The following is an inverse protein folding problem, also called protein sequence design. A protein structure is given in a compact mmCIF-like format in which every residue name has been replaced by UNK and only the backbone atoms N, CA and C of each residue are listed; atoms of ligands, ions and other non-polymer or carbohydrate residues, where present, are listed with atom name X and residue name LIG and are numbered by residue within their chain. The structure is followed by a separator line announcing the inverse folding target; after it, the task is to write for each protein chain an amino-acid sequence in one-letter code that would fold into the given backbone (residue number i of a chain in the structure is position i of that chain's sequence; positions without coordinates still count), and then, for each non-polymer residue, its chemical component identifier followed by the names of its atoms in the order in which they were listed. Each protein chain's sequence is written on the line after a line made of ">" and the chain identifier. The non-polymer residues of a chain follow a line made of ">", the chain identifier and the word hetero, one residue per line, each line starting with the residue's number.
data_IF_876390601212
#
_entry.id   IF_876390601212
#
_cell.length_a   1.000
_cell.length_b   1.000
_cell.length_c   1.000
_cell.angle_alpha   90.00
_cell.angle_beta   90.00
_cell.angle_gamma   90.00
#
_symmetry.space_group_name_H-M   'P 1'
#
loop_
_entity.id
_entity.type
_entity.pdbx_description
1 polymer ?
#
# COMPACT_ATOMS: atom_id res chain seq x y z
N UNK A 1 6.35 -13.50 6.15
CA UNK A 1 6.25 -11.85 6.23
C UNK A 1 4.75 -11.75 6.84
N UNK A 2 4.42 -10.07 7.33
CA UNK A 2 3.06 -9.54 7.79
C UNK A 2 2.19 -9.22 6.25
N UNK A 3 1.16 -8.65 6.34
CA UNK A 3 -0.03 -8.85 5.95
C UNK A 3 0.31 -7.41 5.12
N UNK A 4 0.99 -6.29 5.97
CA UNK A 4 1.18 -5.28 5.66
C UNK A 4 2.87 -5.00 4.38
N UNK A 5 3.95 -6.32 5.30
CA UNK A 5 4.96 -5.90 4.08
C UNK A 5 4.19 -6.55 2.98
N UNK A 6 3.28 -7.50 2.12
CA UNK A 6 2.56 -8.17 1.00
C UNK A 6 2.12 -7.10 0.83
N UNK A 7 1.65 -6.16 1.17
CA UNK A 7 0.93 -4.76 0.53
C UNK A 7 2.03 -4.13 -0.31
N UNK A 8 2.95 -3.49 0.96
CA UNK A 8 3.96 -2.86 0.47
C UNK A 8 4.71 -3.44 -0.59
N UNK A 9 5.35 -4.32 -1.02
CA UNK A 9 5.72 -4.96 -1.95
C UNK A 9 5.02 -5.18 -2.97
N UNK A 10 3.54 -5.51 -3.19
CA UNK A 10 2.44 -5.55 -4.22
C UNK A 10 2.61 -4.19 -4.90
N UNK A 11 2.54 -3.24 -4.02
CA UNK A 11 2.49 -1.59 -4.31
C UNK A 11 3.74 -0.91 -5.09
N UNK A 12 4.43 -1.70 -4.88
CA UNK A 12 5.96 -1.12 -5.74
C UNK A 12 6.33 -1.99 -6.68
N UNK A 13 5.82 -3.49 -6.76
CA UNK A 13 6.25 -4.06 -8.25
C UNK A 13 5.26 -3.87 -8.88
N UNK A 14 3.89 -3.26 -8.26
CA UNK A 14 2.78 -2.90 -9.37
C UNK A 14 2.66 -1.20 -9.42
N UNK A 15 3.34 -0.39 -9.32
CA UNK A 15 3.45 1.33 -9.07
C UNK A 15 4.63 1.86 -9.58
N UNK A 16 5.83 1.52 -9.01
CA UNK A 16 6.75 2.00 -8.68
C UNK A 16 8.25 1.29 -9.35
N UNK A 17 8.28 0.28 -9.98
CA UNK A 17 9.00 -0.42 -10.39
C UNK A 17 8.60 -1.01 -12.00
N UNK A 18 9.00 -0.05 -13.06
CA UNK A 18 8.40 0.15 -14.38
C UNK A 18 9.33 -1.05 -15.00
N UNK A 19 8.79 -2.34 -15.07
CA UNK A 19 9.18 -3.51 -15.97
C UNK A 19 9.32 -3.43 -17.10
N UNK A 20 8.81 -2.53 -17.66
CA UNK A 20 9.35 -2.15 -19.17
C UNK A 20 10.58 -1.84 -19.27
N UNK A 21 11.10 -1.08 -18.03
CA UNK A 21 12.40 -0.46 -18.47
C UNK A 21 13.90 -1.41 -18.14
N UNK A 22 13.44 -2.71 -17.91
CA UNK A 22 14.32 -3.50 -17.44
C UNK A 22 15.07 -4.26 -18.90
N UNK A 23 16.24 -4.01 -19.33
CA UNK A 23 16.61 -4.46 -20.13
C UNK A 23 16.45 -6.31 -20.76
N UNK A 24 17.20 -6.71 -19.86
CA UNK A 24 17.13 -8.38 -19.71
C UNK A 24 15.94 -9.04 -19.68
N UNK A 25 15.78 -9.65 -20.89
CA UNK A 25 14.25 -10.47 -20.70
C UNK A 25 14.05 -10.95 -19.55
N UNK A 26 14.73 -12.07 -19.12
CA UNK A 26 14.30 -12.86 -18.36
C UNK A 26 14.56 -12.82 -16.86
N UNK A 27 15.32 -11.94 -16.45
CA UNK A 27 14.91 -10.74 -15.49
C UNK A 27 13.73 -9.96 -14.93
N UNK A 28 13.27 -9.66 -16.41
CA UNK A 28 11.82 -8.57 -16.53
C UNK A 28 10.40 -9.48 -16.27
N UNK A 29 10.84 -11.00 -17.25
CA UNK A 29 9.88 -11.92 -17.16
C UNK A 29 9.87 -12.49 -15.55
N UNK A 30 10.81 -12.88 -14.72
CA UNK A 30 10.68 -12.84 -13.37
C UNK A 30 10.40 -11.63 -12.24
N UNK A 31 10.78 -10.93 -12.76
CA UNK A 31 9.98 -9.31 -11.71
C UNK A 31 8.81 -9.36 -12.21
N UNK A 32 7.95 -9.48 -13.57
CA UNK A 32 6.49 -9.58 -14.08
C UNK A 32 5.72 -11.23 -13.28
N UNK A 33 6.58 -12.28 -12.85
CA UNK A 33 6.12 -13.41 -12.47
C UNK A 33 6.09 -13.26 -11.16
N UNK A 34 7.03 -12.20 -10.60
CA UNK A 34 6.67 -12.00 -8.69
C UNK A 34 5.71 -11.02 -8.62
N UNK A 35 5.33 -10.43 -9.21
CA UNK A 35 4.55 -9.39 -8.92
C UNK A 35 3.23 -9.90 -9.40
N UNK A 36 2.91 -10.89 -10.44
CA UNK A 36 1.58 -11.52 -10.60
C UNK A 36 1.41 -12.20 -9.13
N UNK A 37 2.42 -13.04 -8.67
CA UNK A 37 2.02 -13.90 -7.31
C UNK A 37 1.88 -13.06 -6.18
N UNK A 38 2.68 -11.74 -6.34
CA UNK A 38 2.13 -10.50 -5.32
C UNK A 38 0.74 -10.24 -5.47
N UNK A 39 0.41 -10.43 -6.59
CA UNK A 39 -0.65 -9.37 -6.69
C UNK A 39 -2.13 -10.06 -6.41
N UNK A 40 -1.96 -11.54 -6.71
CA UNK A 40 -2.76 -12.36 -6.49
C UNK A 40 -2.94 -12.67 -5.19
N UNK A 41 -1.64 -12.74 -4.32
CA UNK A 41 -1.75 -12.96 -2.60
C UNK A 41 -2.28 -11.82 -2.04
N UNK A 42 -2.02 -10.41 -2.79
CA UNK A 42 -2.25 -8.85 -2.27
C UNK A 42 -4.15 -9.11 -1.98
N UNK A 43 -4.46 -9.92 -3.34
CA UNK A 43 -5.84 -9.78 -3.82
C UNK A 43 -6.65 -10.03 -2.57
N UNK A 44 -6.38 -11.11 -1.95
CA UNK A 44 -6.86 -12.00 -0.62
C UNK A 44 -7.45 -10.61 0.70
N UNK A 45 -6.06 -10.33 0.64
CA UNK A 45 -6.02 -9.04 2.12
C UNK A 45 -6.44 -8.39 1.33
N UNK A 46 -6.92 -7.62 -0.03
CA UNK A 46 -7.86 -6.71 0.10
C UNK A 46 -9.20 -7.02 -0.14
N UNK A 47 -9.71 -7.88 -0.08
CA UNK A 47 -10.85 -8.76 -0.06
C UNK A 47 -11.21 -8.52 1.56
N UNK A 48 -10.45 -9.44 2.13
CA UNK A 48 -10.52 -9.39 3.96
C UNK A 48 -10.65 -7.87 4.49
N UNK A 49 -9.91 -6.40 3.61
CA UNK A 49 -10.46 -5.36 4.24
C UNK A 49 -11.54 -5.18 3.73
N UNK A 50 -12.19 -5.06 2.54
CA UNK A 50 -13.44 -4.72 2.10
C UNK A 50 -14.63 -5.27 2.90
N UNK A 51 -14.20 -6.64 3.29
CA UNK A 51 -15.27 -7.50 4.44
C UNK A 51 -15.18 -6.59 5.64
N UNK A 52 -13.95 -5.76 6.49
CA UNK A 52 -14.07 -5.28 7.63
C UNK A 52 -15.04 -3.87 6.89
N UNK A 53 -14.33 -3.13 5.85
CA UNK A 53 -14.94 -2.17 5.01
C UNK A 53 -17.09 -2.25 5.27
N UNK A 54 -17.16 -3.62 4.56
CA UNK A 54 -18.97 -3.48 4.68
C UNK A 54 -19.62 -3.97 5.96
N UNK A 55 -19.06 -5.18 7.12
CA UNK A 55 -19.30 -4.78 8.17
C UNK A 55 -19.03 -4.01 9.23
N UNK A 56 -18.08 -2.58 9.31
CA UNK A 56 -17.67 -1.63 9.92
C UNK A 56 -18.66 -0.44 9.55
N UNK A 57 -18.66 -0.13 8.22
CA UNK A 57 -19.26 1.29 7.48
C UNK A 57 -20.75 1.13 6.99
N UNK A 58 -20.86 0.05 6.63
CA UNK A 58 -22.11 -0.46 6.08
C UNK A 58 -22.81 0.50 5.03
N UNK A 59 -24.04 0.77 5.67
CA UNK A 59 -24.90 1.62 4.67
C UNK A 59 -24.68 3.27 4.99
N UNK A 60 -23.52 3.66 5.95
CA UNK A 60 -23.12 5.07 6.39
C UNK A 60 -21.95 5.40 5.27
N UNK A 61 -21.99 4.79 4.07
CA UNK A 61 -20.93 4.66 3.33
C UNK A 61 -20.84 6.43 2.81
N UNK A 62 -21.89 7.16 2.55
CA UNK A 62 -22.46 8.27 1.92
C UNK A 62 -22.23 9.33 2.93
N UNK A 63 -22.20 9.15 4.48
CA UNK A 63 -21.86 9.72 5.42
C UNK A 63 -20.37 9.72 5.67
N UNK A 64 -19.81 8.75 5.48
CA UNK A 64 -18.47 8.68 5.70
C UNK A 64 -17.58 9.36 4.36
N UNK A 65 -18.37 9.32 3.64
CA UNK A 65 -16.83 9.74 2.26
C UNK A 65 -17.77 11.27 2.50
N UNK A 66 -18.50 12.22 2.94
CA UNK A 66 -18.71 13.55 3.36
C UNK A 66 -17.93 13.73 4.03
N UNK A 67 -17.75 13.05 5.58
CA UNK A 67 -16.79 13.49 6.51
C UNK A 67 -15.71 13.44 6.28
N UNK A 68 -14.90 12.63 5.20
CA UNK A 68 -13.53 12.34 4.82
C UNK A 68 -13.24 13.68 3.68
N UNK A 69 -14.32 14.01 3.03
CA UNK A 69 -14.19 15.05 2.18
C UNK A 69 -14.01 16.48 2.50
N UNK A 70 -14.93 16.49 4.58
CA UNK A 70 -14.44 17.83 5.19
C UNK A 70 -13.18 18.12 5.42
N UNK A 71 -12.60 16.83 6.61
CA UNK A 71 -11.59 16.30 6.82
C UNK A 71 -10.32 16.76 6.01
N UNK A 72 -10.17 16.03 4.42
CA UNK A 72 -9.24 16.73 3.54
C UNK A 72 -9.58 18.08 3.29
N UNK A 73 -10.72 18.03 3.27
CA UNK A 73 -10.44 20.51 3.37
C UNK A 73 -9.81 20.93 4.23
N UNK A 74 -10.44 20.27 5.35
CA UNK A 74 -9.56 21.40 6.76
C UNK A 74 -7.87 20.98 6.79
N UNK A 75 -7.70 19.52 6.38
CA UNK A 75 -5.92 19.41 5.84
C UNK A 75 -4.91 20.30 4.95
N UNK A 76 -6.00 20.66 3.78
CA UNK A 76 -5.44 21.74 2.78
C UNK A 76 -5.30 22.84 2.78
N UNK A 77 -3.88 22.73 2.73
CA UNK A 77 -2.95 24.02 3.09
C UNK A 77 -2.66 25.19 2.11
N UNK A 78 -4.03 24.86 0.68
CA UNK A 78 -3.68 25.91 0.30
C UNK A 78 -5.19 26.72 0.32
N UNK A 79 -5.97 26.16 1.01
CA UNK A 79 -7.53 26.68 1.44
C UNK A 79 -7.59 27.49 2.27
N UNK A 80 -7.87 28.11 2.53
CA UNK A 80 -8.62 29.89 3.83
C UNK A 80 -8.68 29.26 4.73
N UNK A 81 -7.73 29.75 5.85
CA UNK A 81 -7.83 29.28 7.38
C UNK A 81 -9.09 29.36 8.04
N UNK A 82 -10.31 30.07 7.49
CA UNK A 82 -11.70 30.06 7.88
C UNK A 82 -11.92 28.68 7.23
N UNK A 83 -11.94 28.90 6.03
CA UNK A 83 -12.54 27.53 5.17
C UNK A 83 -11.90 26.44 6.35
N UNK A 84 -10.98 26.18 6.54
CA UNK A 84 -10.28 24.81 7.05
C UNK A 84 -10.91 24.60 8.45
N UNK A 85 -11.20 26.11 9.30
CA UNK A 85 -11.33 25.51 11.10
C UNK A 85 -13.10 25.68 10.61
N UNK A 86 -13.95 25.98 9.69
CA UNK A 86 -15.25 25.78 9.35
C UNK A 86 -15.42 24.10 8.96
N UNK A 87 -14.53 23.73 7.92
CA UNK A 87 -14.45 22.40 7.57
C UNK A 87 -14.33 20.95 8.94
N UNK A 88 -13.42 21.83 9.96
CA UNK A 88 -12.80 21.06 10.96
C UNK A 88 -13.96 20.87 11.96
N UNK A 89 -14.48 21.88 12.19
CA UNK A 89 -16.26 22.17 13.05
C UNK A 89 -17.21 21.01 12.64
N UNK A 90 -17.46 21.35 11.16
CA UNK A 90 -18.54 20.13 10.39
C UNK A 90 -18.08 18.91 10.66
N UNK A 91 -16.79 18.12 10.19
CA UNK A 91 -16.07 17.42 10.47
C UNK A 91 -16.51 16.40 11.44
N UNK A 92 -16.00 17.61 12.78
CA UNK A 92 -15.67 17.20 14.12
C UNK A 92 -17.22 16.88 14.93
N UNK A 93 -18.08 17.88 14.30
CA UNK A 93 -19.75 17.54 14.71
C UNK A 93 -20.19 16.14 14.26
N UNK A 94 -19.31 15.44 13.08
CA UNK A 94 -19.87 14.54 12.64
C UNK A 94 -19.56 12.70 13.85
N UNK A 95 -19.50 12.86 14.88
CA UNK A 95 -19.17 11.81 15.67
C UNK A 95 -19.44 10.81 15.43
N UNK A 96 -20.65 10.41 15.01
CA UNK A 96 -20.75 8.63 15.04
C UNK A 96 -19.76 8.79 13.45
N UNK A 97 -19.41 9.46 12.54
CA UNK A 97 -18.39 9.19 11.22
C UNK A 97 -17.26 9.21 12.04
N UNK A 98 -16.54 9.73 13.21
CA UNK A 98 -15.15 9.92 13.93
C UNK A 98 -15.23 8.62 14.22
N UNK A 99 -16.40 8.16 15.24
CA UNK A 99 -16.03 6.70 15.71
C UNK A 99 -16.19 5.51 14.65
N UNK A 100 -16.45 5.67 13.55
CA UNK A 100 -16.68 4.70 12.00
C UNK A 100 -15.17 4.79 11.64
N UNK A 101 -14.60 5.46 11.58
CA UNK A 101 -13.92 5.40 10.77
C UNK A 101 -12.17 5.13 11.36
N UNK A 102 -12.35 5.49 13.03
CA UNK A 102 -11.47 5.07 14.18
C UNK A 102 -11.25 3.31 13.93
N UNK A 103 -12.93 2.80 14.45
CA UNK A 103 -13.39 1.39 14.16
C UNK A 103 -12.57 0.30 13.48
N UNK A 104 -12.94 1.40 11.99
CA UNK A 104 -12.29 0.62 10.96
C UNK A 104 -10.45 1.21 10.52
N UNK A 105 -10.03 2.10 11.13
CA UNK A 105 -8.51 2.02 11.18
C UNK A 105 -7.74 0.89 11.87
N UNK A 106 -8.98 0.55 13.16
CA UNK A 106 -8.26 -0.32 14.21
C UNK A 106 -8.28 -1.53 13.59
N UNK A 107 -9.35 -1.87 13.12
CA UNK A 107 -9.56 -3.23 12.54
C UNK A 107 -9.06 -3.68 11.35
N UNK A 108 -8.15 -3.09 9.93
CA UNK A 108 -7.62 -2.87 9.37
C UNK A 108 -5.96 -3.29 9.71
N UNK A 109 -5.78 -2.07 10.92
CA UNK A 109 -4.44 -2.40 11.33
C UNK A 109 -4.02 -3.60 12.26
N UNK A 110 -5.23 -4.85 12.71
CA UNK A 110 -5.38 -5.38 13.22
C UNK A 110 -5.11 -6.68 12.08
N UNK A 111 -5.47 -6.63 11.09
CA UNK A 111 -5.58 -7.20 9.78
C UNK A 111 -4.14 -7.40 9.44
N UNK A 112 -3.58 -6.11 9.06
CA UNK A 112 -2.26 -5.87 8.31
C UNK A 112 -0.97 -6.30 9.25
N UNK A 113 -1.48 -6.61 10.36
CA UNK A 113 -0.37 -6.93 11.31
C UNK A 113 -0.30 -8.39 12.17
N UNK A 114 -1.53 -9.00 10.89
CA UNK A 114 -1.20 -10.62 10.88
C UNK A 114 -0.17 -10.85 10.22
N UNK A 115 0.34 -12.46 10.19
CA UNK A 115 1.38 -13.05 9.66
C UNK A 115 0.70 -13.85 8.14
N UNK A 116 1.39 -14.25 7.24
CA UNK A 116 0.68 -14.81 5.97
C UNK A 116 2.09 -14.89 5.42
N UNK A 117 1.87 -16.57 4.64
CA UNK A 117 2.99 -17.34 4.40
C UNK A 117 2.24 -17.23 2.68
N UNK A 118 2.36 -16.52 1.71
CA UNK A 118 2.13 -16.32 0.18
C UNK A 118 2.50 -17.08 -0.77
N UNK A 119 2.70 -17.95 -1.50
CA UNK A 119 3.46 -18.90 -2.55
C UNK A 119 3.63 -17.54 -3.44
N UNK A 120 5.24 -17.05 -3.00
CA UNK A 120 5.54 -15.73 -4.46
C UNK A 120 6.36 -16.86 -5.08
N UNK A 121 6.69 -16.40 -6.29
CA UNK A 121 7.34 -16.76 -7.21
C UNK A 121 8.74 -15.38 -6.82
N UNK A 122 9.68 -15.98 -6.58
CA UNK A 122 10.94 -15.15 -6.09
C UNK A 122 11.76 -15.55 -7.19
N UNK A 123 12.50 -14.22 -7.55
CA UNK A 123 13.58 -13.75 -7.95
C UNK A 123 15.34 -13.90 -7.71
N UNK A 124 16.20 -14.26 -8.34
CA UNK A 124 17.74 -13.74 -7.84
C UNK A 124 17.97 -12.30 -7.07
N UNK A 125 18.69 -12.40 -5.84
CA UNK A 125 19.23 -10.94 -5.68
C UNK A 125 19.99 -10.18 -7.05
N UNK A 126 20.65 -11.07 -8.09
CA UNK A 126 21.27 -10.29 -8.89
C UNK A 126 19.61 -9.95 -10.07
N UNK A 127 19.04 -10.88 -10.26
CA UNK A 127 17.97 -9.96 -11.15
C UNK A 127 17.31 -9.15 -10.06
N UNK A 128 16.73 -8.94 -8.84
CA UNK A 128 16.36 -7.62 -8.21
C UNK A 128 17.30 -6.71 -8.33
N UNK A 129 18.39 -6.31 -8.04
CA UNK A 129 19.18 -5.40 -8.37
C UNK A 129 19.66 -5.17 -9.78
N UNK A 130 19.67 -5.93 -10.71
CA UNK A 130 19.24 -5.75 -12.05
C UNK A 130 18.01 -4.41 -12.49
N UNK A 131 16.81 -5.30 -11.65
CA UNK A 131 15.51 -4.84 -12.60
C UNK A 131 15.51 -3.39 -11.78
N UNK A 132 16.42 -3.32 -10.38
CA UNK A 132 16.66 -1.68 -9.26
C UNK A 132 17.29 -0.57 -10.27
N UNK A 133 18.26 -1.53 -11.04
CA UNK A 133 19.40 -0.75 -11.57
C UNK A 133 18.64 -0.15 -12.96
N UNK A 134 18.13 -1.01 -13.75
CA UNK A 134 17.46 -0.42 -15.11
C UNK A 134 16.43 0.44 -14.77
N UNK A 135 15.47 0.68 -13.80
CA UNK A 135 14.39 1.57 -13.51
C UNK A 135 14.65 2.48 -12.99
N UNK A 136 15.99 2.67 -12.49
CA UNK A 136 17.12 4.13 -11.85
C UNK A 136 16.55 4.07 -10.84
N UNK A 137 16.48 3.45 -9.97
CA UNK A 137 16.48 3.10 -8.20
C UNK A 137 15.07 3.72 -7.67
N UNK A 138 14.14 3.13 -8.21
CA UNK A 138 12.89 4.15 -7.95
C UNK A 138 12.48 4.17 -6.39
N UNK A 139 12.40 4.89 -5.59
CA UNK A 139 12.12 5.42 -4.57
C UNK A 139 13.46 4.96 -3.15
N UNK A 140 14.45 4.63 -4.00
CA UNK A 140 15.26 4.02 -3.09
C UNK A 140 16.92 5.00 -3.74
N UNK A 141 18.34 4.90 -2.84
CA UNK A 141 19.08 5.90 -2.76
C UNK A 141 20.18 4.98 -3.93
N UNK A 142 20.49 5.67 -5.25
CA UNK A 142 21.36 5.01 -6.17
C UNK A 142 22.60 4.26 -5.39
N UNK A 143 23.06 4.40 -3.94
CA UNK A 143 24.51 4.32 -3.60
C UNK A 143 24.21 3.74 -2.20
N UNK A 144 22.56 2.53 -2.48
CA UNK A 144 22.14 1.25 -1.46
C UNK A 144 23.03 0.20 -1.27
N UNK A 145 23.66 0.02 -0.42
CA UNK A 145 24.44 -1.13 -0.52
C UNK A 145 23.42 -2.47 -0.77
N UNK A 146 24.09 -3.21 -1.46
CA UNK A 146 23.62 -4.81 -1.87
C UNK A 146 22.86 -5.17 -0.75
N UNK A 147 23.77 -5.57 0.44
CA UNK A 147 23.27 -6.00 1.57
C UNK A 147 21.89 -5.27 2.44
N UNK A 148 21.86 -4.55 1.83
CA UNK A 148 20.62 -3.37 2.09
C UNK A 148 19.31 -4.22 1.05
N UNK A 149 19.36 -4.08 0.11
CA UNK A 149 18.56 -4.51 -1.02
C UNK A 149 18.12 -5.99 -0.47
N UNK A 150 19.26 -6.76 -0.16
CA UNK A 150 18.89 -7.91 -0.10
C UNK A 150 17.67 -8.32 1.45
N UNK A 151 18.05 -7.44 2.10
CA UNK A 151 17.34 -7.53 3.53
C UNK A 151 15.66 -6.72 2.99
N UNK A 152 15.65 -5.62 2.58
CA UNK A 152 14.71 -5.33 1.81
C UNK A 152 13.93 -6.16 1.63
N UNK A 153 13.94 -6.85 0.68
CA UNK A 153 13.37 -7.84 -0.47
C UNK A 153 13.54 -8.88 -0.15
N UNK A 154 14.20 -9.65 1.39
CA UNK A 154 14.42 -10.95 1.82
C UNK A 154 13.34 -11.72 1.17
N UNK A 155 11.78 -11.43 1.63
CA UNK A 155 10.71 -12.29 1.45
C UNK A 155 10.64 -12.79 -0.18
N UNK A 156 10.97 -11.64 -0.93
CA UNK A 156 10.78 -11.89 -2.74
C UNK A 156 12.08 -12.78 -3.11
N UNK A 157 13.29 -12.60 -2.61
CA UNK A 157 14.26 -13.21 -3.31
C UNK A 157 14.76 -14.29 -2.74
N UNK A 158 15.28 -15.46 -3.61
CA UNK A 158 15.64 -16.52 -3.08
C UNK A 158 16.85 -16.32 -2.51
#
# INVERSE_FOLDING_TARGET
>A
MKKVELKSLAEYFGGRLPAGKIADRDTRLAIVRLYGSLAVAYKGVADEIEEIRKAIVGDKDADIRKWAALVQKAEDEKAKPADRKKARAEADAMTECVRIDKDYQEAVSKLLAEDIEPELRKVSLEQMFEAITDCGFPNLDPNIPLAAIAEMFKDVIE
#
